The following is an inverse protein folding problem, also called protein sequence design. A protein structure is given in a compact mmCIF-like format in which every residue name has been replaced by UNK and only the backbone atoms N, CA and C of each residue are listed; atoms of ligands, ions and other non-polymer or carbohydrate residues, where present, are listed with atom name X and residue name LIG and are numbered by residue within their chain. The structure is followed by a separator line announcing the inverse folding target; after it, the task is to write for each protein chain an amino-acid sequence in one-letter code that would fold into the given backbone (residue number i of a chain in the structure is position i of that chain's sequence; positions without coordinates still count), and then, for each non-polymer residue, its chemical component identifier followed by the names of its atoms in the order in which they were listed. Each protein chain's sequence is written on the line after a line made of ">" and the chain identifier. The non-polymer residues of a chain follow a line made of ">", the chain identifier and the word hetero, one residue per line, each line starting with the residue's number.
data_IF_927988982044
#
_entry.id   IF_927988982044
#
_cell.length_a   1.000
_cell.length_b   1.000
_cell.length_c   1.000
_cell.angle_alpha   90.00
_cell.angle_beta   90.00
_cell.angle_gamma   90.00
#
_symmetry.space_group_name_H-M   'P 1'
#
loop_
_entity.id
_entity.type
_entity.pdbx_description
1 polymer ?
#
# COMPACT_ATOMS: atom_id res chain seq x y z
N UNK A 1 -7.23 10.46 6.06
CA UNK A 1 -6.66 11.59 5.12
C UNK A 1 -6.92 10.82 3.86
N UNK A 2 -7.98 11.65 2.18
CA UNK A 2 -8.03 10.59 1.18
C UNK A 2 -7.15 11.52 -0.04
N UNK A 3 -6.84 10.57 -0.72
CA UNK A 3 -5.82 10.90 -1.99
C UNK A 3 -6.36 10.83 -3.21
N UNK A 4 -5.84 11.31 -4.67
CA UNK A 4 -6.26 10.75 -6.29
C UNK A 4 -4.97 10.75 -6.54
N UNK A 5 -4.72 9.10 -6.64
CA UNK A 5 -3.23 9.20 -7.22
C UNK A 5 -3.08 9.19 -8.42
N UNK A 6 -2.00 9.54 -9.78
CA UNK A 6 -1.82 8.27 -10.74
C UNK A 6 -1.07 7.50 -10.56
N UNK A 7 -0.65 6.70 -11.07
CA UNK A 7 0.41 5.13 -11.22
C UNK A 7 1.45 6.12 -11.17
N UNK A 8 1.89 6.95 -11.54
CA UNK A 8 3.54 7.89 -11.18
C UNK A 8 3.62 8.23 -10.01
N UNK A 9 2.23 9.32 -9.45
CA UNK A 9 2.50 9.65 -8.49
C UNK A 9 2.48 8.77 -6.87
N UNK A 10 1.80 7.66 -7.42
CA UNK A 10 1.88 6.25 -6.36
C UNK A 10 3.27 5.49 -6.44
N UNK A 11 3.35 5.42 -7.64
CA UNK A 11 4.92 4.55 -7.31
C UNK A 11 5.81 5.54 -6.65
N UNK A 12 6.08 6.82 -6.68
CA UNK A 12 6.94 7.65 -6.09
C UNK A 12 6.49 7.81 -4.92
N UNK A 13 5.21 8.17 -4.31
CA UNK A 13 5.09 7.92 -3.11
C UNK A 13 5.70 6.79 -2.04
N UNK A 14 4.86 5.56 -2.49
CA UNK A 14 5.26 3.89 -1.89
C UNK A 14 6.60 3.96 -2.18
N UNK A 15 7.51 4.41 -3.29
CA UNK A 15 9.26 4.67 -3.05
C UNK A 15 9.57 4.85 -1.76
N UNK A 16 9.09 6.71 -1.53
CA UNK A 16 9.48 7.28 -0.80
C UNK A 16 9.47 6.61 0.56
N UNK A 17 8.07 5.89 1.24
CA UNK A 17 7.65 5.45 2.14
C UNK A 17 8.31 4.17 2.26
N UNK A 18 8.58 3.31 1.36
CA UNK A 18 9.51 2.20 1.66
C UNK A 18 11.36 2.66 2.09
N UNK A 19 11.86 3.78 1.18
CA UNK A 19 13.34 3.89 1.79
C UNK A 19 13.50 4.31 3.14
N UNK A 20 12.20 4.45 3.74
CA UNK A 20 12.12 5.09 5.28
C UNK A 20 11.71 4.44 5.88
N UNK A 21 10.48 3.32 5.84
CA UNK A 21 10.45 2.28 6.78
C UNK A 21 10.07 1.19 5.94
N UNK A 22 9.89 -0.18 7.08
CA UNK A 22 9.75 -1.44 6.36
C UNK A 22 8.02 -1.60 5.98
N UNK A 23 7.90 -2.08 4.88
CA UNK A 23 6.17 -2.26 4.47
C UNK A 23 5.74 -3.57 4.44
N UNK A 24 4.51 -3.79 5.15
CA UNK A 24 3.90 -5.25 4.99
C UNK A 24 3.09 -4.61 4.30
N UNK A 25 2.45 -5.81 3.24
CA UNK A 25 1.40 -5.23 2.01
C UNK A 25 0.43 -6.41 2.48
N UNK A 26 -1.11 -6.32 2.29
CA UNK A 26 -1.90 -7.56 2.36
C UNK A 26 -2.82 -7.26 0.37
N UNK A 27 -2.72 -8.03 -0.13
CA UNK A 27 -3.18 -8.02 -1.46
C UNK A 27 -4.75 -8.63 -1.10
N UNK A 28 -6.05 -8.23 -1.45
CA UNK A 28 -6.67 -9.53 -1.88
C UNK A 28 -7.33 -9.08 -3.36
N UNK A 29 -7.75 -10.37 -4.25
CA UNK A 29 -8.03 -10.57 -5.28
C UNK A 29 -9.42 -11.39 -5.34
N UNK A 30 -10.25 -10.84 -5.45
CA UNK A 30 -11.69 -11.63 -6.01
C UNK A 30 -11.21 -12.86 -7.63
N UNK A 31 -12.07 -13.92 -7.10
CA UNK A 31 -11.81 -15.00 -8.06
C UNK A 31 -12.91 -15.54 -8.47
N UNK A 32 -13.49 -16.00 -9.53
CA UNK A 32 -14.69 -16.78 -9.66
C UNK A 32 -15.41 -17.25 -8.88
N UNK A 33 -15.01 -18.36 -7.54
CA UNK A 33 -15.48 -18.99 -6.43
C UNK A 33 -15.51 -18.52 -5.23
N UNK A 34 -14.68 -17.48 -5.08
CA UNK A 34 -14.61 -16.68 -3.58
C UNK A 34 -12.80 -15.79 -4.14
N UNK A 35 -12.16 -15.03 -2.78
CA UNK A 35 -11.08 -14.43 -2.97
C UNK A 35 -9.62 -15.18 -2.69
N UNK A 36 -8.66 -14.80 -3.12
CA UNK A 36 -7.25 -14.85 -3.03
C UNK A 36 -6.32 -13.72 -1.81
N UNK A 37 -5.68 -13.95 -0.78
CA UNK A 37 -5.20 -13.05 -0.01
C UNK A 37 -3.44 -13.09 0.13
N UNK A 38 -2.80 -12.07 -0.71
CA UNK A 38 -1.26 -12.34 -0.74
C UNK A 38 -1.12 -11.25 0.49
N UNK A 39 0.21 -11.77 1.15
CA UNK A 39 0.83 -10.84 2.66
C UNK A 39 2.13 -11.53 2.52
N UNK A 40 2.79 -9.98 2.94
CA UNK A 40 4.06 -10.64 3.11
C UNK A 40 4.29 -9.08 3.21
N UNK A 41 6.55 -8.70 3.38
CA UNK A 41 6.86 -7.59 3.18
C UNK A 41 7.07 -7.17 1.55
N UNK A 42 6.91 -6.07 1.49
CA UNK A 42 6.57 -5.49 0.34
C UNK A 42 7.94 -4.24 -0.05
N UNK A 43 8.32 -4.97 -1.51
CA UNK A 43 9.50 -4.05 -2.48
C UNK A 43 9.19 -3.84 -3.32
N UNK A 44 9.61 -2.16 -3.78
CA UNK A 44 8.87 -1.63 -5.10
C UNK A 44 10.19 -1.90 -6.04
N UNK A 45 10.34 -2.95 -6.80
CA UNK A 45 11.18 -2.95 -7.88
C UNK A 45 11.15 -2.63 -9.61
N UNK A 46 10.14 -2.15 -9.62
CA UNK A 46 10.21 -1.48 -10.64
C UNK A 46 8.87 0.04 -10.62
N UNK A 47 9.46 1.12 -11.13
CA UNK A 47 8.77 2.51 -10.66
C UNK A 47 8.18 2.84 -11.91
N UNK A 48 7.34 3.57 -12.35
CA UNK A 48 6.63 3.80 -13.61
C UNK A 48 7.65 5.21 -13.51
N UNK A 49 7.53 5.62 -14.77
CA UNK A 49 8.00 6.25 -15.49
C UNK A 49 7.57 7.43 -17.38
N UNK A 50 8.04 8.11 -16.86
CA UNK A 50 7.21 8.87 -18.08
C UNK A 50 9.09 9.37 -18.46
N UNK A 51 9.37 8.94 -19.70
CA UNK A 51 10.14 9.38 -20.95
C UNK A 51 11.43 9.48 -20.27
N UNK A 52 12.07 8.52 -20.07
CA UNK A 52 13.83 9.05 -20.20
C UNK A 52 14.42 9.14 -21.51
N UNK A 53 14.81 10.13 -22.31
CA UNK A 53 15.65 10.80 -23.06
C UNK A 53 15.49 9.68 -24.00
N UNK A 54 16.03 9.82 -25.88
CA UNK A 54 15.88 9.73 -27.06
C UNK A 54 15.18 8.33 -27.28
N UNK A 55 15.25 7.38 -26.65
CA UNK A 55 14.43 5.87 -26.85
C UNK A 55 13.17 5.39 -26.05
N UNK A 56 12.90 6.47 -24.77
CA UNK A 56 12.53 5.80 -23.79
C UNK A 56 11.15 5.78 -23.63
N UNK A 57 10.66 4.58 -23.29
CA UNK A 57 9.45 3.91 -23.55
C UNK A 57 9.13 4.03 -22.35
N UNK A 58 7.50 5.05 -22.16
CA UNK A 58 6.79 4.89 -20.65
C UNK A 58 6.48 3.95 -20.33
N UNK A 59 6.72 3.77 -19.20
CA UNK A 59 6.77 2.71 -17.88
C UNK A 59 5.49 3.23 -17.22
N UNK A 60 4.21 2.79 -17.82
CA UNK A 60 2.70 2.60 -16.11
C UNK A 60 2.62 1.23 -15.36
N UNK A 61 3.47 1.08 -15.12
CA UNK A 61 3.32 -0.04 -14.31
C UNK A 61 4.49 -0.53 -13.07
N UNK A 62 4.05 -0.18 -12.28
CA UNK A 62 4.77 -0.31 -10.69
C UNK A 62 4.17 -2.23 -10.35
N UNK A 63 6.06 -2.28 -10.25
CA UNK A 63 5.83 -3.83 -9.47
C UNK A 63 6.38 -3.86 -8.30
N UNK A 64 5.66 -4.58 -7.39
CA UNK A 64 6.06 -4.93 -5.94
C UNK A 64 6.34 -6.07 -5.61
N UNK A 65 7.43 -6.52 -5.51
CA UNK A 65 7.71 -7.90 -5.08
C UNK A 65 7.00 -8.21 -3.25
N UNK A 66 6.75 -9.13 -3.12
CA UNK A 66 5.97 -9.72 -1.49
C UNK A 66 6.32 -10.44 -1.47
N UNK A 67 7.01 -10.94 -0.13
CA UNK A 67 8.08 -11.47 0.11
C UNK A 67 7.81 -12.22 1.80
N UNK A 68 7.42 -13.61 1.93
CA UNK A 68 7.37 -14.25 3.44
C UNK A 68 7.76 -15.18 3.56
N UNK A 69 8.57 -15.09 4.66
CA UNK A 69 10.11 -15.52 4.73
C UNK A 69 11.27 -15.57 4.06
N UNK A 70 11.89 -17.25 3.52
CA UNK A 70 13.09 -16.67 2.89
C UNK A 70 13.08 -17.28 1.54
N UNK A 71 11.52 -17.34 1.40
CA UNK A 71 11.29 -17.64 -0.36
C UNK A 71 11.40 -16.17 -1.31
N UNK A 72 11.62 -16.33 -2.41
CA UNK A 72 11.92 -14.98 -3.26
C UNK A 72 10.74 -13.87 -3.56
N UNK A 73 9.60 -14.67 -3.09
CA UNK A 73 8.45 -13.67 -3.30
C UNK A 73 7.75 -13.99 -4.36
N UNK A 74 6.62 -13.14 -4.49
CA UNK A 74 5.54 -13.29 -6.10
C UNK A 74 5.66 -11.46 -6.25
N UNK A 75 5.75 -11.43 -7.45
CA UNK A 75 5.67 -10.14 -8.23
C UNK A 75 3.96 -9.92 -8.41
N UNK A 76 3.82 -8.69 -8.01
CA UNK A 76 2.36 -7.56 -8.00
C UNK A 76 3.22 -6.57 -9.20
N UNK A 77 1.94 -6.73 -9.97
CA UNK A 77 1.70 -5.18 -11.18
C UNK A 77 0.68 -4.55 -11.26
N UNK A 78 0.88 -3.28 -10.58
CA UNK A 78 -0.10 -2.33 -10.76
C UNK A 78 0.09 -1.51 -12.72
N UNK A 79 -0.83 -1.60 -13.09
CA UNK A 79 -0.34 -0.83 -13.87
C UNK A 79 -1.69 0.08 -14.79
N UNK A 80 -1.01 1.68 -14.32
CA UNK A 80 -2.10 2.65 -14.92
C UNK A 80 -2.51 2.78 -16.12
N UNK A 81 -4.10 3.33 -16.11
CA UNK A 81 -4.93 3.43 -17.37
C UNK A 81 -4.55 5.08 -17.22
N UNK A 82 -4.42 5.42 -18.69
CA UNK A 82 -4.47 6.85 -19.29
C UNK A 82 -5.90 7.71 -18.22
N UNK A 83 -5.78 8.57 -17.77
CA UNK A 83 -6.30 9.23 -16.97
C UNK A 83 -6.98 8.91 -16.25
N UNK A 84 -6.57 7.92 -15.45
CA UNK A 84 -7.39 7.59 -14.59
C UNK A 84 -6.01 7.00 -13.03
N UNK A 85 -6.58 7.54 -11.82
CA UNK A 85 -6.32 7.61 -10.79
C UNK A 85 -6.61 6.23 -9.72
N UNK A 86 -5.75 6.33 -8.91
CA UNK A 86 -5.94 5.23 -7.65
C UNK A 86 -6.30 5.78 -6.73
N UNK A 87 -7.55 5.23 -5.67
CA UNK A 87 -7.78 6.05 -4.74
C UNK A 87 -6.38 5.37 -3.22
N UNK A 88 -6.65 6.53 -2.70
CA UNK A 88 -5.24 6.14 -1.56
C UNK A 88 -5.75 6.55 -0.60
N UNK A 89 -6.40 6.12 0.99
CA UNK A 89 -6.81 6.33 1.82
C UNK A 89 -5.67 5.62 2.98
N UNK A 90 -5.41 7.20 4.04
CA UNK A 90 -4.36 6.82 5.33
C UNK A 90 -5.07 6.79 6.26
N UNK A 91 -5.20 5.92 7.26
CA UNK A 91 -5.75 6.25 8.86
C UNK A 91 -4.75 5.14 9.41
N UNK A 92 -5.16 5.32 10.53
CA UNK A 92 -4.29 4.79 11.92
C UNK A 92 -5.06 3.76 11.58
N UNK A 93 -3.90 1.94 12.43
CA UNK A 93 -4.41 1.34 12.15
C UNK A 93 -5.89 1.33 13.17
N UNK A 94 -6.72 0.42 13.41
CA UNK A 94 -7.82 -0.26 14.51
C UNK A 94 -7.71 -1.48 14.63
N UNK A 95 -7.49 -2.17 15.95
CA UNK A 95 -8.07 -3.18 16.49
C UNK A 95 -9.05 -3.47 17.23
N UNK A 96 -9.53 -4.79 17.51
CA UNK A 96 -10.23 -5.18 18.36
C UNK A 96 -9.78 -5.69 19.16
N UNK A 97 -9.88 -5.26 20.71
CA UNK A 97 -9.38 -5.39 21.68
C UNK A 97 -10.60 -7.44 22.28
N UNK A 98 -10.17 -7.95 21.98
CA UNK A 98 -11.54 -9.03 22.75
C UNK A 98 -11.01 -9.47 24.42
N UNK A 99 -12.23 -8.96 24.79
CA UNK A 99 -11.97 -9.10 26.71
C UNK A 99 -12.49 -10.77 26.85
N UNK A 100 -11.21 -11.27 28.21
CA UNK A 100 -11.90 -12.93 28.28
C UNK A 100 -13.20 -12.70 28.73
N UNK A 101 -13.65 -11.95 29.35
CA UNK A 101 -14.49 -12.40 30.74
C UNK A 101 -15.93 -11.61 29.77
N UNK A 102 -17.11 -12.17 30.26
CA UNK A 102 -18.46 -12.32 29.91
C UNK A 102 -19.28 -11.05 29.60
N UNK A 103 -18.44 -9.89 30.55
CA UNK A 103 -19.38 -8.98 31.37
C UNK A 103 -18.92 -7.31 30.43
N UNK A 104 -17.78 -7.57 30.02
CA UNK A 104 -16.89 -6.61 29.42
C UNK A 104 -17.07 -6.63 27.63
N UNK A 105 -17.51 -5.63 27.11
CA UNK A 105 -18.00 -5.62 25.40
C UNK A 105 -16.73 -5.10 24.82
N UNK A 106 -16.63 -5.62 23.76
CA UNK A 106 -15.37 -5.65 23.25
C UNK A 106 -15.19 -4.38 22.50
N UNK A 107 -14.10 -4.03 22.81
CA UNK A 107 -13.55 -2.33 22.60
C UNK A 107 -12.74 -2.34 21.09
N UNK A 108 -13.35 -1.03 20.70
CA UNK A 108 -12.32 -0.76 19.55
C UNK A 108 -11.19 0.12 19.14
N UNK A 109 -9.98 -0.11 19.99
CA UNK A 109 -9.03 0.13 19.88
C UNK A 109 -8.07 0.92 18.53
N UNK A 110 -7.34 2.26 18.63
CA UNK A 110 -6.62 2.91 17.88
C UNK A 110 -5.21 2.97 17.94
N UNK A 111 -4.29 2.83 17.34
CA UNK A 111 -3.32 2.73 17.33
C UNK A 111 -2.86 3.60 16.37
N UNK A 112 -1.70 4.66 17.27
CA UNK A 112 -1.85 5.90 16.48
C UNK A 112 -0.27 5.65 16.22
N UNK A 113 0.92 4.92 16.47
CA UNK A 113 2.04 4.44 15.81
C UNK A 113 2.06 3.48 14.55
N UNK A 114 0.99 2.97 14.01
CA UNK A 114 0.48 2.24 13.00
C UNK A 114 -0.31 2.86 11.42
N UNK A 115 -0.05 2.96 10.60
CA UNK A 115 -0.65 3.51 9.68
C UNK A 115 -0.91 2.56 8.61
N UNK A 116 -2.30 1.98 7.81
CA UNK A 116 -3.10 1.70 6.93
C UNK A 116 -2.72 2.40 5.84
N UNK A 117 -2.49 2.15 4.88
CA UNK A 117 -2.07 2.58 3.34
C UNK A 117 -3.10 2.10 2.48
N UNK A 118 -4.15 2.03 2.10
CA UNK A 118 -5.06 1.65 1.70
C UNK A 118 -5.19 2.17 -0.43
N UNK A 119 -5.67 1.08 -1.12
CA UNK A 119 -5.69 1.44 -2.42
C UNK A 119 -7.01 1.16 -3.20
N UNK A 120 -7.37 2.06 -3.62
CA UNK A 120 -9.04 1.52 -3.75
C UNK A 120 -9.50 1.17 -2.43
N UNK A 121 -9.55 -0.55 -2.47
CA UNK A 121 -9.79 -1.31 -1.67
C UNK A 121 -8.82 -2.17 -1.26
N UNK A 122 -8.52 -3.45 -2.30
CA UNK A 122 -7.80 -4.38 -2.36
C UNK A 122 -6.37 -4.89 -1.79
N UNK A 123 -5.98 -3.49 -1.92
CA UNK A 123 -4.29 -3.11 -1.51
C UNK A 123 -3.98 -2.60 -0.21
N UNK A 124 -3.37 -3.24 1.57
CA UNK A 124 -3.72 -2.78 1.99
C UNK A 124 -2.09 -2.55 2.55
N UNK A 125 -1.56 -1.45 2.46
CA UNK A 125 0.16 -1.37 3.02
C UNK A 125 -0.16 -1.11 4.58
N UNK A 126 0.99 -1.89 5.48
CA UNK A 126 0.87 -1.48 7.12
C UNK A 126 2.30 -0.77 7.29
N UNK A 127 2.07 0.17 7.72
CA UNK A 127 3.77 1.25 8.32
C UNK A 127 3.70 1.76 9.49
N UNK A 128 4.54 1.10 10.19
CA UNK A 128 5.07 1.20 11.52
C UNK A 128 5.37 2.98 11.93
N UNK A 129 4.66 3.93 11.53
CA UNK A 129 4.51 5.34 11.88
C UNK A 129 3.12 5.72 11.92
N UNK A 130 3.14 7.47 12.50
CA UNK A 130 2.07 8.20 12.04
C UNK A 130 1.13 8.52 11.00
N UNK A 131 0.53 8.77 10.80
CA UNK A 131 -0.78 9.02 9.84
C UNK A 131 0.02 10.44 8.89
N UNK A 132 0.40 11.52 9.55
CA UNK A 132 0.32 12.81 9.41
C UNK A 132 2.00 12.69 8.95
N UNK A 133 2.68 11.74 9.48
CA UNK A 133 4.09 11.70 8.75
C UNK A 133 4.27 10.47 7.56
N UNK A 134 3.21 10.09 6.92
CA UNK A 134 2.70 9.08 5.62
C UNK A 134 2.37 10.37 4.89
N UNK A 135 1.27 10.97 5.57
CA UNK A 135 0.61 12.07 4.47
C UNK A 135 1.38 12.72 3.94
N UNK A 136 2.05 13.52 4.44
CA UNK A 136 3.54 14.37 4.16
C UNK A 136 4.38 13.69 2.97
N UNK A 137 4.80 12.65 3.39
CA UNK A 137 5.39 12.22 2.31
C UNK A 137 4.45 12.46 1.00
N UNK A 138 3.36 11.40 1.14
CA UNK A 138 2.43 11.55 -0.47
C UNK A 138 2.38 13.08 -1.00
N UNK A 139 2.17 13.99 0.08
CA UNK A 139 2.03 15.38 -0.34
C UNK A 139 2.89 16.16 -1.36
N UNK A 140 4.29 15.22 -0.18
CA UNK A 140 5.28 15.86 -1.21
C UNK A 140 5.84 15.15 -2.93
N UNK A 141 4.95 14.08 -3.66
CA UNK A 141 5.28 14.01 -4.60
C UNK A 141 4.14 14.61 -5.59
N UNK A 142 2.58 15.02 -4.96
CA UNK A 142 1.90 15.65 -5.80
C UNK A 142 2.21 17.08 -6.24
#
# INVERSE_FOLDING_TARGET
>A
MKHELTIYELGKALKKIEDKYDLSIMIKKELSGGWMTIMGAAKMEVLPCIGGGCHGKNINILEIRVSSGENSGSLVKLTGAKNKKFNVDVASTRYKEISTNSLTLDQIKVNENETKLRIDEDIIFTIKDRVESIDEIIKSVL
#
